data_IF_278937247174
#
_entry.id   IF_278937247174
#
_cell.length_a   1.000
_cell.length_b   1.000
_cell.length_c   1.000
_cell.angle_alpha   90.00
_cell.angle_beta   90.00
_cell.angle_gamma   90.00
#
_symmetry.space_group_name_H-M   'P 1'
#
loop_
_entity.id
_entity.type
_entity.pdbx_description
1 polymer ?
#
# COMPACT_ATOMS: atom_id res chain seq x y z
N UNK A 1 -16.26 -12.52 55.78
CA UNK A 1 -17.03 -13.20 54.51
C UNK A 1 -17.93 -11.74 54.00
N UNK A 2 -17.75 -10.88 52.90
CA UNK A 2 -17.02 -11.53 51.60
C UNK A 2 -16.10 -10.46 50.90
N UNK A 3 -15.16 -10.39 50.54
CA UNK A 3 -14.11 -9.97 49.97
C UNK A 3 -14.97 -9.83 48.12
N UNK A 4 -15.86 -8.85 47.43
CA UNK A 4 -15.60 -8.73 45.91
C UNK A 4 -14.63 -8.70 45.20
N UNK A 5 -14.31 -9.73 44.45
CA UNK A 5 -13.22 -9.97 43.81
C UNK A 5 -13.65 -8.90 42.22
N UNK A 6 -12.85 -8.01 42.16
CA UNK A 6 -12.65 -7.04 41.04
C UNK A 6 -12.25 -7.99 39.65
N UNK A 7 -12.46 -8.92 38.89
CA UNK A 7 -11.93 -9.43 37.89
C UNK A 7 -11.08 -7.94 36.56
N UNK A 8 -10.15 -8.01 36.59
CA UNK A 8 -9.61 -7.30 35.33
C UNK A 8 -8.98 -7.99 34.17
N UNK A 9 -9.99 -8.09 33.41
CA UNK A 9 -9.70 -8.77 32.26
C UNK A 9 -8.68 -8.02 31.36
N UNK A 10 -7.06 -8.54 31.57
CA UNK A 10 -6.36 -8.27 30.88
C UNK A 10 -6.49 -8.27 28.86
N UNK A 11 -6.93 -7.72 28.10
CA UNK A 11 -6.83 -7.59 26.92
C UNK A 11 -5.40 -7.69 26.27
N UNK A 12 -4.60 -8.76 26.20
CA UNK A 12 -2.74 -9.25 25.53
C UNK A 12 -3.52 -8.72 23.67
N UNK A 13 -3.66 -6.99 23.57
CA UNK A 13 -3.49 -6.90 22.16
C UNK A 13 -2.26 -7.38 21.69
N UNK A 14 -2.39 -8.73 20.71
CA UNK A 14 -1.20 -8.87 19.97
C UNK A 14 -0.81 -8.02 19.48
N UNK A 15 0.18 -7.03 19.36
CA UNK A 15 0.64 -6.41 18.46
C UNK A 15 2.29 -7.06 17.96
N UNK A 16 1.73 -7.53 16.95
CA UNK A 16 3.00 -8.16 15.75
C UNK A 16 4.40 -6.92 15.60
N UNK A 17 5.18 -7.48 16.22
CA UNK A 17 6.23 -7.10 15.94
C UNK A 17 6.87 -7.43 14.51
N UNK A 18 6.98 -6.48 13.55
CA UNK A 18 7.60 -6.69 12.45
C UNK A 18 9.48 -6.62 12.33
N UNK A 19 9.77 -8.44 12.03
CA UNK A 19 11.05 -8.13 12.51
C UNK A 19 11.64 -7.65 11.15
N UNK A 20 13.21 -6.89 11.41
CA UNK A 20 13.57 -6.55 10.18
C UNK A 20 14.11 -7.60 8.61
N UNK A 21 14.16 -8.64 8.80
CA UNK A 21 13.95 -9.35 8.10
C UNK A 21 12.47 -9.27 7.19
N UNK A 22 11.64 -9.35 7.56
CA UNK A 22 10.15 -9.01 7.53
C UNK A 22 10.18 -7.80 6.66
N UNK A 23 10.70 -6.97 7.08
CA UNK A 23 10.81 -5.36 7.10
C UNK A 23 11.43 -5.28 5.21
N UNK A 24 12.26 -6.18 5.29
CA UNK A 24 13.01 -5.76 4.01
C UNK A 24 12.39 -6.53 2.90
N UNK A 25 11.39 -8.23 3.49
CA UNK A 25 10.55 -8.42 2.28
C UNK A 25 9.49 -7.65 1.44
N UNK A 26 8.88 -6.86 2.54
CA UNK A 26 7.77 -5.99 2.69
C UNK A 26 8.31 -4.43 2.05
N UNK A 27 9.26 -4.09 2.25
CA UNK A 27 9.99 -2.89 1.58
C UNK A 27 9.99 -3.02 0.03
N UNK A 28 10.89 -4.53 -0.26
CA UNK A 28 11.16 -5.12 -1.49
C UNK A 28 9.79 -5.24 -2.72
N UNK A 29 8.84 -6.08 -1.78
CA UNK A 29 7.32 -6.62 -1.75
C UNK A 29 6.99 -4.82 -2.90
N UNK A 30 6.95 -4.22 -1.83
CA UNK A 30 6.61 -2.47 -1.87
C UNK A 30 6.88 -1.86 -3.12
N UNK A 31 8.03 -1.45 -3.37
CA UNK A 31 9.03 -1.10 -4.57
C UNK A 31 8.70 -1.87 -5.50
N UNK A 32 8.17 -3.65 -5.64
CA UNK A 32 8.24 -3.88 -6.98
C UNK A 32 6.87 -3.72 -7.80
N UNK A 33 5.61 -3.80 -6.51
CA UNK A 33 4.30 -3.30 -6.77
C UNK A 33 4.23 -1.90 -7.45
N UNK A 34 4.91 -0.53 -7.05
CA UNK A 34 4.97 0.54 -7.30
C UNK A 34 5.67 0.94 -8.51
N UNK A 35 6.80 0.08 -8.67
CA UNK A 35 7.56 -0.32 -10.28
C UNK A 35 6.41 -0.98 -11.34
N UNK A 36 5.59 -1.62 -10.96
CA UNK A 36 4.90 -2.33 -12.13
C UNK A 36 3.98 -1.03 -11.97
N UNK A 37 3.48 -0.61 -11.51
CA UNK A 37 2.23 0.37 -11.72
C UNK A 37 2.80 1.73 -11.99
N UNK A 38 3.95 1.95 -11.92
CA UNK A 38 4.80 3.27 -12.86
C UNK A 38 5.28 2.52 -14.49
N UNK A 39 5.28 1.05 -14.45
CA UNK A 39 5.14 0.75 -16.03
C UNK A 39 3.74 0.59 -16.76
N UNK A 40 2.87 0.43 -15.68
CA UNK A 40 1.73 0.36 -16.53
C UNK A 40 1.48 1.38 -17.11
N UNK A 41 1.60 2.96 -16.11
CA UNK A 41 1.01 4.28 -16.28
C UNK A 41 1.96 4.98 -17.75
N UNK A 42 3.23 4.33 -17.37
CA UNK A 42 4.32 4.34 -18.88
C UNK A 42 3.92 4.21 -20.16
N UNK A 43 3.17 2.88 -20.18
CA UNK A 43 2.77 2.36 -21.08
C UNK A 43 1.29 3.17 -21.82
N UNK A 44 0.43 3.30 -20.82
CA UNK A 44 -0.43 4.17 -21.17
C UNK A 44 -0.01 5.61 -22.08
N UNK A 45 1.21 6.22 -21.02
CA UNK A 45 1.81 7.66 -21.85
C UNK A 45 2.55 7.39 -22.86
N UNK A 46 2.93 6.09 -23.28
CA UNK A 46 3.21 5.97 -24.44
C UNK A 46 2.27 5.94 -26.07
N UNK A 47 1.51 4.98 -25.41
CA UNK A 47 0.16 5.01 -26.33
C UNK A 47 -0.25 6.03 -26.86
N UNK A 48 -0.84 7.01 -26.02
CA UNK A 48 -1.38 8.33 -25.75
C UNK A 48 -0.57 9.68 -26.85
N UNK A 49 0.61 9.38 -26.07
CA UNK A 49 1.71 10.63 -26.84
C UNK A 49 2.18 10.38 -27.91
N UNK A 50 2.53 8.59 -28.99
CA UNK A 50 3.19 8.56 -29.45
C UNK A 50 2.59 8.33 -30.83
N UNK A 51 1.08 8.09 -30.40
CA UNK A 51 -0.25 7.73 -31.29
C UNK A 51 0.20 6.51 -31.71
N UNK A 52 0.21 5.63 -30.71
CA UNK A 52 0.40 4.30 -30.90
C UNK A 52 -0.71 3.51 -31.11
N UNK A 53 -1.07 2.35 -32.75
CA UNK A 53 -2.22 2.00 -33.05
C UNK A 53 -2.45 0.62 -31.61
N UNK A 54 -2.71 0.83 -30.45
CA UNK A 54 -2.37 0.21 -29.44
C UNK A 54 -3.66 0.67 -28.19
N UNK A 55 -4.48 1.61 -28.80
CA UNK A 55 -5.57 2.07 -27.51
C UNK A 55 -6.04 1.14 -26.91
N UNK A 56 -6.65 0.09 -27.59
CA UNK A 56 -7.49 -1.54 -26.86
C UNK A 56 -6.54 -1.58 -25.38
N UNK A 57 -5.65 -1.20 -25.25
CA UNK A 57 -4.29 -1.93 -24.26
C UNK A 57 -4.83 -0.98 -23.19
N UNK A 58 -4.75 0.09 -23.11
CA UNK A 58 -5.19 1.15 -22.37
C UNK A 58 -5.61 0.61 -20.92
N UNK A 59 -7.41 -0.32 -21.43
CA UNK A 59 -8.30 -0.38 -20.56
C UNK A 59 -7.37 -1.47 -19.57
N UNK A 60 -6.51 -2.66 -19.87
CA UNK A 60 -5.63 -3.16 -19.32
C UNK A 60 -4.63 -3.32 -18.97
N UNK A 61 -4.05 -2.32 -18.79
CA UNK A 61 -2.82 -1.29 -18.30
C UNK A 61 -3.87 -0.88 -16.80
N UNK A 62 -5.14 0.17 -17.11
CA UNK A 62 -5.83 0.64 -16.04
C UNK A 62 -6.54 -0.37 -14.96
N UNK A 63 -6.67 -1.20 -15.78
CA UNK A 63 -7.18 -2.63 -14.71
C UNK A 63 -5.87 -3.10 -13.73
N UNK A 64 -4.90 -2.72 -14.75
CA UNK A 64 -3.94 -3.83 -13.92
C UNK A 64 -3.33 -2.74 -12.29
N UNK A 65 -3.21 -1.25 -12.58
CA UNK A 65 -3.33 -0.09 -11.92
C UNK A 65 -4.09 -0.57 -11.24
N UNK A 66 -4.93 -0.41 -10.83
CA UNK A 66 -6.64 -0.70 -10.02
C UNK A 66 -6.41 -1.80 -9.08
N UNK A 67 -5.75 -3.35 -9.83
CA UNK A 67 -5.24 -4.03 -8.77
C UNK A 67 -4.24 -3.76 -7.84
N UNK A 68 -3.06 -3.05 -8.74
CA UNK A 68 -2.32 -2.54 -7.97
C UNK A 68 -2.78 -1.86 -6.60
N UNK A 69 -3.46 -0.37 -7.29
CA UNK A 69 -4.19 0.16 -6.02
C UNK A 69 -4.57 -0.26 -4.60
N UNK A 70 -5.61 -1.42 -4.76
CA UNK A 70 -6.30 -2.01 -3.99
C UNK A 70 -5.31 -2.61 -2.66
N UNK A 71 -4.10 -3.25 -2.74
CA UNK A 71 -3.27 -3.99 -2.12
C UNK A 71 -2.18 -2.41 -1.34
N UNK A 72 -2.79 -1.52 -1.77
CA UNK A 72 -1.52 -0.03 -1.17
C UNK A 72 -1.25 -0.24 0.08
N UNK A 73 -2.09 -0.30 0.95
CA UNK A 73 -2.19 -0.07 2.25
C UNK A 73 -1.85 -0.95 2.73
N UNK A 74 -1.74 -2.41 2.74
CA UNK A 74 -1.73 -3.36 3.11
C UNK A 74 -0.15 -3.78 3.14
N UNK A 75 0.40 -3.11 2.66
CA UNK A 75 2.01 -3.17 1.76
C UNK A 75 2.87 -2.21 2.63
N UNK A 76 1.84 -1.31 3.88
CA UNK A 76 2.55 -0.07 4.79
C UNK A 76 2.42 -0.92 6.41
N UNK A 77 2.82 -1.77 6.64
CA UNK A 77 2.80 -2.35 8.17
C UNK A 77 3.41 -1.01 8.87
N UNK A 78 2.67 -1.20 10.33
CA UNK A 78 3.57 -0.28 10.78
C UNK A 78 4.94 -1.14 11.17
N UNK A 79 6.24 0.22 11.70
CA UNK A 79 7.56 -0.40 11.78
C UNK A 79 8.49 -1.32 10.56
N UNK A 80 7.71 -0.75 9.26
CA UNK A 80 8.44 -1.27 7.76
C UNK A 80 8.94 -0.04 7.21
N UNK A 81 9.12 1.27 8.10
CA UNK A 81 9.51 2.58 7.57
C UNK A 81 11.53 2.49 7.89
N UNK A 82 12.04 1.50 8.28
CA UNK A 82 13.53 1.79 7.99
C UNK A 82 13.63 0.88 7.40
N UNK A 83 15.43 1.28 6.79
CA UNK A 83 15.74 0.27 5.89
C UNK A 83 16.50 1.16 4.33
N UNK A 84 16.29 0.05 3.62
CA UNK A 84 15.95 0.76 2.11
C UNK A 84 15.14 0.96 1.28
N UNK A 85 14.67 2.51 2.14
CA UNK A 85 12.84 2.96 1.57
C UNK A 85 12.68 4.01 1.20
N UNK A 86 12.17 4.55 0.45
CA UNK A 86 11.85 6.16 0.38
C UNK A 86 10.39 6.63 0.94
N UNK A 87 10.02 5.51 1.92
CA UNK A 87 8.76 5.61 2.46
C UNK A 87 9.19 6.36 3.76
N UNK A 88 8.51 8.22 3.58
CA UNK A 88 8.66 8.90 4.64
C UNK A 88 8.23 8.64 6.08
N UNK A 89 8.22 9.05 6.81
CA UNK A 89 8.00 8.11 8.71
C UNK A 89 6.42 8.90 8.30
N UNK A 90 6.10 10.28 7.64
CA UNK A 90 4.64 10.62 8.11
C UNK A 90 3.71 9.85 7.41
N UNK A 91 3.76 8.95 6.46
CA UNK A 91 2.86 7.44 6.06
C UNK A 91 2.89 7.11 7.60
N UNK A 92 3.25 6.79 8.58
CA UNK A 92 2.98 6.05 9.91
C UNK A 92 2.14 7.13 10.81
N UNK A 93 2.23 8.29 10.96
CA UNK A 93 2.11 9.24 11.62
C UNK A 93 0.65 10.07 11.18
N UNK A 94 0.49 10.20 9.91
CA UNK A 94 -0.74 10.84 9.27
C UNK A 94 -1.29 9.96 8.79
N UNK A 95 -1.53 8.22 9.23
CA UNK A 95 -2.21 7.25 8.37
C UNK A 95 -3.26 7.77 7.78
N UNK A 96 -4.31 8.33 8.19
CA UNK A 96 -5.41 8.79 7.69
C UNK A 96 -5.11 9.67 6.25
N UNK A 97 -4.31 10.63 5.86
CA UNK A 97 -3.87 11.55 5.28
C UNK A 97 -3.65 10.12 4.02
N UNK A 98 -2.47 9.40 4.36
CA UNK A 98 -2.36 8.66 3.31
C UNK A 98 -3.53 7.07 2.92
N UNK A 99 -3.72 7.11 3.94
CA UNK A 99 -5.24 6.01 3.79
C UNK A 99 -6.05 6.72 2.32
N UNK A 100 -6.47 7.97 2.62
CA UNK A 100 -7.12 8.79 1.59
C UNK A 100 -6.39 8.60 0.51
N UNK A 101 -5.35 8.78 0.27
CA UNK A 101 -4.16 8.85 -0.89
C UNK A 101 -4.69 7.99 -1.69
N UNK A 102 -4.31 6.44 -0.99
CA UNK A 102 -4.28 5.43 -1.32
C UNK A 102 -6.10 4.82 -2.15
N UNK A 103 -6.92 5.62 -1.12
CA UNK A 103 -8.40 5.80 -2.07
C UNK A 103 -9.00 6.32 -2.98
N UNK A 104 -8.10 7.68 -3.04
CA UNK A 104 -8.18 7.75 -4.63
C UNK A 104 -7.37 7.68 -5.76
N UNK A 105 -6.26 6.79 -5.57
CA UNK A 105 -5.45 6.05 -6.27
C UNK A 105 -6.44 5.06 -7.02
N UNK A 106 -7.42 4.50 -5.71
CA UNK A 106 -8.21 3.25 -6.15
C UNK A 106 -9.29 3.93 -7.17
N UNK A 107 -9.70 4.77 -6.47
CA UNK A 107 -11.08 5.75 -7.25
C UNK A 107 -11.14 6.13 -9.24
N UNK A 108 -9.46 6.83 -9.17
CA UNK A 108 -8.75 7.26 -10.22
C UNK A 108 -8.40 6.08 -11.10
N UNK A 109 -7.95 5.05 -10.83
CA UNK A 109 -7.66 3.95 -11.41
C UNK A 109 -8.83 3.15 -12.23
N UNK A 110 -9.85 2.83 -11.37
CA UNK A 110 -11.60 2.31 -12.04
C UNK A 110 -12.47 3.31 -12.91
N UNK A 111 -11.96 4.33 -13.21
CA UNK A 111 -12.20 5.19 -14.18
C UNK A 111 -12.14 5.11 -15.73
#
# INVERSE_FOLDING_TARGET
MKLTAVSILLSIIFYGSLSFADSHGIIKYRQNVMKSTAGHMGAIVDILKNGLPLEAHVSDHARSMLQNSRMTLSMFPKGSGKGRTKSKQAIWENWSEFESAANDFERESAK
#
